data_IF_614883467337
#
_entry.id   IF_614883467337
#
_cell.length_a   1.000
_cell.length_b   1.000
_cell.length_c   1.000
_cell.angle_alpha   90.00
_cell.angle_beta   90.00
_cell.angle_gamma   90.00
#
_symmetry.space_group_name_H-M   'P 1'
#
loop_
_entity.id
_entity.type
_entity.pdbx_description
1 polymer ?
#
# COMPACT_ATOMS: atom_id res chain seq x y z
N UNK A 1 28.23 7.26 -40.60
CA UNK A 1 27.53 8.14 -39.41
C UNK A 1 26.40 8.52 -39.61
N UNK A 2 25.67 8.46 -38.94
CA UNK A 2 24.17 8.34 -39.28
C UNK A 2 23.23 7.74 -39.53
N UNK A 3 22.40 7.16 -38.81
CA UNK A 3 21.28 7.05 -38.99
C UNK A 3 20.17 6.73 -37.76
N UNK A 4 19.41 8.00 -37.71
CA UNK A 4 18.04 7.64 -37.92
C UNK A 4 17.38 6.35 -37.09
N UNK A 5 17.19 6.72 -36.15
CA UNK A 5 16.28 5.33 -35.35
C UNK A 5 14.60 6.44 -35.79
N UNK A 6 13.78 5.99 -36.36
CA UNK A 6 12.66 6.49 -36.29
C UNK A 6 12.01 5.81 -35.07
N UNK A 7 10.90 6.32 -34.42
CA UNK A 7 9.51 6.44 -33.77
C UNK A 7 8.71 5.14 -33.76
N UNK A 8 8.63 4.35 -33.04
CA UNK A 8 7.83 3.20 -32.37
C UNK A 8 7.49 3.65 -31.31
N UNK A 9 7.21 4.63 -30.59
CA UNK A 9 6.00 4.63 -29.54
C UNK A 9 5.26 3.44 -29.23
N UNK A 10 5.16 2.65 -28.30
CA UNK A 10 4.43 1.76 -27.61
C UNK A 10 3.05 2.45 -26.68
N UNK A 11 1.70 2.37 -27.91
CA UNK A 11 0.65 2.99 -27.23
C UNK A 11 0.31 2.32 -25.80
N UNK A 12 0.50 2.97 -24.68
CA UNK A 12 0.41 2.72 -23.56
C UNK A 12 -1.54 3.19 -23.43
N UNK A 13 -1.94 2.16 -23.09
CA UNK A 13 -3.77 2.27 -22.92
C UNK A 13 -3.64 2.71 -21.81
N UNK A 14 -4.31 4.03 -21.58
CA UNK A 14 -4.51 4.78 -20.74
C UNK A 14 -5.87 4.09 -20.34
N UNK A 15 -5.80 3.26 -19.14
CA UNK A 15 -6.71 2.94 -18.19
C UNK A 15 -5.86 2.41 -16.75
N UNK A 16 -5.23 3.00 -15.92
CA UNK A 16 -4.81 2.93 -14.96
C UNK A 16 -6.54 3.59 -13.65
N UNK A 17 -7.02 2.10 -13.71
CA UNK A 17 -8.44 2.13 -12.75
C UNK A 17 -7.57 2.93 -11.75
N UNK A 18 -8.30 4.22 -11.53
CA UNK A 18 -8.42 4.44 -9.65
C UNK A 18 -8.47 3.64 -8.57
N UNK A 19 -8.50 2.21 -8.16
CA UNK A 19 -8.58 2.05 -7.37
C UNK A 19 -8.92 3.04 -5.81
N UNK A 20 -10.13 3.66 -5.88
CA UNK A 20 -10.41 4.55 -4.69
C UNK A 20 -10.53 3.57 -3.53
N UNK A 21 -10.21 3.46 -2.15
CA UNK A 21 -10.88 3.00 -1.22
C UNK A 21 -12.37 3.69 -0.87
N UNK A 22 -13.72 3.09 -0.55
CA UNK A 22 -14.57 2.95 -0.11
C UNK A 22 -14.95 3.98 0.60
N UNK A 23 -15.39 4.84 0.47
CA UNK A 23 -16.16 6.47 1.24
C UNK A 23 -17.73 5.47 1.93
N UNK A 24 -16.81 5.36 3.58
CA UNK A 24 -18.21 5.02 4.11
C UNK A 24 -18.86 5.72 5.04
N UNK A 25 -19.78 6.08 4.63
CA UNK A 25 -21.21 7.32 5.33
C UNK A 25 -21.41 6.28 6.24
N UNK A 26 -21.58 6.88 7.88
CA UNK A 26 -21.86 6.02 8.59
C UNK A 26 -23.13 7.02 9.26
N UNK A 27 -23.92 5.44 9.64
CA UNK A 27 -25.06 5.99 10.11
C UNK A 27 -25.21 5.36 11.82
N UNK A 28 -25.68 6.16 12.90
CA UNK A 28 -25.64 6.08 13.69
C UNK A 28 -26.25 4.61 14.57
N UNK A 29 -25.46 4.38 15.46
CA UNK A 29 -26.02 3.44 16.80
C UNK A 29 -25.16 3.60 17.89
N UNK A 30 -25.64 4.16 18.77
CA UNK A 30 -25.71 4.26 19.99
C UNK A 30 -24.91 2.92 20.84
N UNK A 31 -23.42 3.15 20.99
CA UNK A 31 -23.16 1.88 22.09
C UNK A 31 -21.75 2.49 22.77
N UNK A 32 -22.10 2.11 24.35
CA UNK A 32 -21.03 2.57 25.14
C UNK A 32 -20.25 1.58 25.28
N UNK A 33 -18.64 2.20 24.88
CA UNK A 33 -17.57 1.19 25.15
C UNK A 33 -16.32 2.41 25.08
N UNK A 34 -16.00 1.88 26.44
CA UNK A 34 -14.69 2.69 26.55
C UNK A 34 -13.60 3.30 25.72
N UNK A 35 -13.62 4.02 25.64
CA UNK A 35 -12.17 4.84 24.81
C UNK A 35 -10.65 3.98 25.48
N UNK A 36 -10.47 2.86 24.46
CA UNK A 36 -8.65 2.53 24.72
C UNK A 36 -8.32 3.69 23.67
N UNK A 37 -7.45 4.67 24.22
CA UNK A 37 -6.96 5.83 23.67
C UNK A 37 -5.52 5.38 23.33
N UNK A 38 -5.89 5.04 21.84
CA UNK A 38 -5.00 3.80 21.23
C UNK A 38 -3.73 4.90 21.40
N UNK A 39 -2.32 4.50 21.82
CA UNK A 39 -1.27 6.05 21.62
C UNK A 39 -0.75 5.91 20.49
N UNK A 40 -1.03 6.78 19.52
CA UNK A 40 -0.40 7.54 18.77
C UNK A 40 0.89 6.58 18.44
N UNK A 41 1.46 5.31 17.34
CA UNK A 41 2.70 4.93 17.17
C UNK A 41 3.45 5.77 17.56
N UNK A 42 4.83 5.98 18.13
CA UNK A 42 6.18 6.99 17.78
C UNK A 42 6.30 6.98 16.37
N UNK A 43 6.22 5.94 15.84
CA UNK A 43 7.36 5.84 13.95
C UNK A 43 5.63 6.71 13.58
N UNK A 44 4.47 6.91 13.61
CA UNK A 44 3.01 7.60 13.19
C UNK A 44 3.26 9.16 12.97
N UNK A 45 4.08 9.48 14.68
CA UNK A 45 4.57 10.98 14.88
C UNK A 45 5.45 11.37 13.93
N UNK A 46 6.10 10.62 13.33
CA UNK A 46 7.44 11.31 12.81
C UNK A 46 7.05 11.67 11.12
N UNK A 47 5.70 11.23 10.53
CA UNK A 47 5.03 11.25 9.03
C UNK A 47 4.13 12.98 9.40
N UNK A 48 4.76 13.57 8.44
CA UNK A 48 3.88 14.92 7.94
C UNK A 48 2.56 14.07 7.50
N UNK A 49 1.32 14.75 8.08
CA UNK A 49 -0.16 14.31 8.31
C UNK A 49 -0.41 14.83 6.29
N UNK A 50 -1.04 13.80 5.84
CA UNK A 50 -1.18 13.90 4.08
C UNK A 50 -2.07 15.50 4.18
N UNK A 51 -3.00 16.02 5.21
CA UNK A 51 -3.74 16.95 5.17
C UNK A 51 -2.94 18.34 4.99
N UNK A 52 -1.89 18.39 6.10
CA UNK A 52 -0.65 19.51 5.72
C UNK A 52 0.35 19.99 4.54
N UNK A 53 -0.21 18.28 4.00
CA UNK A 53 0.83 18.71 2.38
C UNK A 53 -0.51 18.98 1.39
N UNK A 54 -1.79 18.96 1.73
CA UNK A 54 -3.15 19.41 1.26
C UNK A 54 -3.04 20.95 0.92
N UNK A 55 -2.98 21.14 1.95
CA UNK A 55 -2.94 22.71 2.75
C UNK A 55 -1.65 23.25 2.06
N UNK A 56 -1.65 24.62 1.42
CA UNK A 56 -0.51 25.66 1.40
C UNK A 56 0.56 25.16 1.75
N UNK A 57 0.76 24.39 2.97
CA UNK A 57 2.40 24.80 3.97
C UNK A 57 2.84 24.15 3.17
N UNK A 58 2.81 22.74 2.77
CA UNK A 58 4.27 22.38 1.76
C UNK A 58 4.17 22.30 0.17
N UNK A 59 4.81 23.04 -0.18
CA UNK A 59 5.34 23.64 -1.72
C UNK A 59 5.98 22.14 -2.25
N UNK A 60 5.12 22.05 -3.42
CA UNK A 60 5.69 20.60 -4.29
C UNK A 60 7.29 20.87 -4.90
N UNK A 61 7.98 20.11 -4.81
CA UNK A 61 9.37 19.76 -4.86
C UNK A 61 10.20 20.81 -4.08
N UNK A 62 10.04 21.53 -2.67
CA UNK A 62 10.52 22.28 -1.85
C UNK A 62 11.29 21.16 -1.34
N UNK A 63 12.12 22.07 -0.48
CA UNK A 63 13.31 21.02 0.76
C UNK A 63 12.20 20.06 1.40
N UNK A 64 10.82 20.62 2.00
CA UNK A 64 10.30 19.91 2.70
C UNK A 64 9.71 19.01 2.71
N UNK A 65 9.10 18.77 0.73
CA UNK A 65 8.34 18.02 0.52
C UNK A 65 9.55 16.82 0.14
N UNK A 66 10.82 17.10 0.16
CA UNK A 66 11.46 15.92 -0.31
C UNK A 66 12.24 15.33 0.83
N UNK A 67 12.43 16.04 1.87
CA UNK A 67 12.68 15.56 3.63
C UNK A 67 11.43 14.64 4.12
N UNK A 68 10.04 14.81 3.88
CA UNK A 68 8.97 14.54 3.71
C UNK A 68 8.78 13.05 2.97
N UNK A 69 8.88 13.23 1.85
CA UNK A 69 9.07 12.17 1.28
C UNK A 69 10.74 10.89 1.27
N UNK A 70 11.09 11.73 1.92
CA UNK A 70 12.49 10.15 2.38
C UNK A 70 12.12 10.21 3.94
N UNK A 71 11.44 10.88 4.65
CA UNK A 71 11.09 9.87 5.92
C UNK A 71 10.19 9.03 5.82
N UNK A 72 9.10 9.73 4.98
CA UNK A 72 8.41 8.31 4.66
C UNK A 72 9.06 7.03 3.99
N UNK A 73 9.30 7.05 3.10
CA UNK A 73 10.33 5.77 2.55
C UNK A 73 11.06 4.73 3.69
N UNK A 74 12.19 6.05 4.37
CA UNK A 74 12.83 5.44 5.31
C UNK A 74 12.03 4.61 6.72
N UNK A 75 10.60 5.33 6.92
CA UNK A 75 9.40 4.62 7.75
C UNK A 75 9.24 3.32 7.03
N UNK A 76 8.71 3.16 5.94
CA UNK A 76 8.35 2.10 5.92
C UNK A 76 9.26 0.93 5.28
N UNK A 77 10.16 0.98 5.37
CA UNK A 77 11.68 -0.04 5.67
C UNK A 77 11.63 -0.23 6.66
N UNK A 78 11.62 1.05 7.88
CA UNK A 78 11.62 0.46 9.17
C UNK A 78 10.44 -0.63 9.53
N UNK A 79 8.96 -0.07 9.30
CA UNK A 79 7.94 -0.99 9.42
C UNK A 79 8.51 -2.51 8.66
N UNK A 80 8.48 -2.48 7.41
CA UNK A 80 8.83 -3.89 6.81
C UNK A 80 10.11 -4.67 7.87
N UNK A 81 11.31 -4.13 8.45
CA UNK A 81 11.76 -4.56 9.36
C UNK A 81 11.47 -5.71 10.37
N UNK A 82 10.28 -5.04 11.24
CA UNK A 82 9.47 -4.93 12.36
C UNK A 82 7.92 -5.91 12.17
N UNK A 83 7.72 -5.61 11.05
CA UNK A 83 6.01 -6.17 10.64
C UNK A 83 5.87 -7.25 10.00
N UNK A 84 6.91 -7.42 8.97
CA UNK A 84 6.98 -9.06 7.93
C UNK A 84 7.78 -9.74 7.98
N UNK A 85 7.43 -10.57 7.50
CA UNK A 85 8.56 -12.03 7.36
C UNK A 85 9.69 -11.99 6.60
N UNK A 86 10.81 -12.94 6.85
CA UNK A 86 11.70 -12.61 6.03
C UNK A 86 11.74 -12.52 4.60
N UNK A 87 10.92 -13.42 3.70
CA UNK A 87 10.24 -13.55 2.64
C UNK A 87 9.54 -12.04 1.73
N UNK A 88 8.82 -12.02 3.04
CA UNK A 88 7.38 -10.43 2.55
C UNK A 88 8.44 -9.35 2.60
N UNK A 89 9.35 -8.96 3.46
CA UNK A 89 10.06 -8.48 3.72
C UNK A 89 11.03 -7.70 2.56
N UNK A 90 11.59 -9.02 1.87
CA UNK A 90 12.32 -8.77 1.05
C UNK A 90 11.60 -8.79 -0.27
N UNK A 91 10.43 -9.08 -0.62
CA UNK A 91 9.83 -8.44 -1.64
C UNK A 91 9.35 -7.70 -1.31
N UNK A 92 8.76 -7.08 -0.24
CA UNK A 92 8.22 -5.79 0.29
C UNK A 92 9.34 -4.53 -0.23
N UNK A 93 10.30 -4.84 0.43
CA UNK A 93 11.28 -3.76 0.26
C UNK A 93 12.15 -3.63 -1.13
N UNK A 94 11.84 -4.32 -2.32
CA UNK A 94 12.21 -4.24 -3.73
C UNK A 94 11.06 -3.68 -4.11
N UNK A 95 9.54 -4.04 -3.97
CA UNK A 95 8.80 -3.36 -4.39
C UNK A 95 8.75 -1.50 -3.88
N UNK A 96 9.01 -1.20 -2.63
CA UNK A 96 9.19 -0.02 -2.24
C UNK A 96 10.26 0.94 -3.17
N UNK A 97 11.20 0.02 -3.15
CA UNK A 97 12.61 1.40 -3.72
C UNK A 97 11.76 1.05 -5.59
N UNK A 98 11.25 0.58 -6.16
CA UNK A 98 10.76 0.52 -7.73
C UNK A 98 9.75 1.32 -7.82
N UNK A 99 8.66 1.62 -6.68
CA UNK A 99 8.00 2.17 -6.63
C UNK A 99 8.20 4.02 -6.52
N UNK A 100 9.22 4.09 -5.54
CA UNK A 100 9.43 5.45 -5.63
C UNK A 100 10.21 5.96 -6.52
N UNK A 101 11.11 5.48 -7.33
CA UNK A 101 11.70 5.27 -8.39
C UNK A 101 11.14 5.58 -9.55
N UNK A 102 9.58 4.78 -9.90
CA UNK A 102 8.97 4.94 -11.00
C UNK A 102 8.15 5.97 -10.86
N UNK A 103 7.76 6.93 -9.05
CA UNK A 103 7.19 8.02 -8.81
C UNK A 103 8.09 9.59 -8.63
N UNK A 104 9.46 9.04 -9.18
CA UNK A 104 10.29 10.13 -8.93
C UNK A 104 9.31 11.72 -9.62
N UNK A 105 9.16 11.06 -10.55
CA UNK A 105 8.96 11.96 -11.73
C UNK A 105 7.79 12.86 -11.61
N UNK A 106 6.78 12.14 -10.95
CA UNK A 106 5.18 12.42 -11.17
C UNK A 106 5.03 13.91 -10.81
N UNK A 107 3.79 14.20 -11.54
CA UNK A 107 3.60 15.44 -11.08
C UNK A 107 3.17 15.26 -9.74
N UNK A 108 2.60 16.66 -9.70
CA UNK A 108 2.02 17.29 -8.08
C UNK A 108 0.69 16.12 -7.36
N UNK A 109 -0.26 16.45 -8.50
CA UNK A 109 -1.24 16.10 -7.95
C UNK A 109 -1.24 14.48 -8.08
N UNK A 110 -0.47 13.60 -8.53
CA UNK A 110 -0.34 11.93 -8.32
C UNK A 110 0.89 12.19 -7.49
N UNK A 111 1.91 12.89 -6.95
CA UNK A 111 2.43 12.84 -6.17
C UNK A 111 2.48 12.65 -4.73
N UNK A 112 1.26 13.45 -4.50
CA UNK A 112 0.36 14.32 -3.11
C UNK A 112 -0.56 12.90 -3.11
N UNK A 113 -1.09 12.38 -4.35
CA UNK A 113 -1.96 10.97 -4.18
C UNK A 113 -1.18 9.93 -3.47
N UNK A 114 0.44 9.76 -4.29
CA UNK A 114 1.19 8.74 -3.89
C UNK A 114 1.37 8.47 -2.63
N UNK A 115 2.34 9.72 -1.73
CA UNK A 115 1.98 10.13 -0.71
C UNK A 115 1.06 9.29 0.58
N UNK A 116 -0.01 9.78 0.17
CA UNK A 116 -1.40 9.54 0.59
C UNK A 116 -1.76 8.41 0.89
N UNK A 117 -1.37 7.51 0.05
CA UNK A 117 -1.65 6.02 0.11
C UNK A 117 -0.76 5.28 0.69
N UNK A 118 0.43 5.93 0.40
CA UNK A 118 1.68 5.09 1.76
C UNK A 118 1.17 5.10 2.94
N UNK A 119 1.28 6.35 3.56
CA UNK A 119 1.19 6.87 5.01
C UNK A 119 -0.33 6.09 5.48
N UNK A 120 -1.52 5.64 4.21
CA UNK A 120 -2.14 4.78 4.68
C UNK A 120 -2.06 3.47 4.57
N UNK A 121 -1.14 3.07 3.80
CA UNK A 121 -0.45 1.74 4.05
C UNK A 121 0.46 1.64 5.00
N UNK A 122 1.19 2.69 5.46
CA UNK A 122 1.61 2.40 6.84
C UNK A 122 1.41 2.33 8.14
N UNK A 123 -0.37 2.78 8.49
CA UNK A 123 -1.53 2.92 9.06
C UNK A 123 -1.84 1.19 9.14
N UNK A 124 -2.07 0.57 8.06
CA UNK A 124 -2.20 -0.84 8.06
C UNK A 124 -1.41 -1.73 8.46
N UNK A 125 -0.20 -1.25 7.98
CA UNK A 125 0.59 -2.36 8.25
C UNK A 125 1.15 -2.08 9.62
N UNK A 126 1.35 -0.86 9.93
CA UNK A 126 0.96 -0.46 12.21
C UNK A 126 0.03 -1.15 12.77
N UNK A 127 -1.56 -1.62 12.32
CA UNK A 127 -2.24 -2.29 12.70
C UNK A 127 -2.08 -4.05 12.94
N UNK A 128 -0.83 -4.37 12.11
CA UNK A 128 -0.56 -5.87 11.67
C UNK A 128 -1.32 -6.59 10.71
N UNK A 129 -2.23 -5.68 9.53
CA UNK A 129 -3.00 -6.17 9.18
C UNK A 129 -1.86 -5.78 7.29
N UNK A 130 -1.00 -7.22 7.20
CA UNK A 130 -0.30 -7.47 6.20
C UNK A 130 -0.72 -8.29 5.48
N UNK A 131 -2.45 -8.25 5.84
CA UNK A 131 -3.33 -10.04 4.71
C UNK A 131 -4.70 -8.90 5.58
N UNK A 132 -5.57 -9.15 4.05
CA UNK A 132 -7.08 -8.85 4.53
C UNK A 132 -7.77 -9.29 3.37
N UNK A 133 -8.94 -10.23 3.96
CA UNK A 133 -10.24 -10.91 3.01
C UNK A 133 -10.56 -9.74 2.27
N UNK A 134 -10.65 -10.57 1.21
CA UNK A 134 -11.29 -9.84 -0.02
C UNK A 134 -12.70 -9.31 0.72
N UNK A 135 -12.97 -7.92 0.03
CA UNK A 135 -14.74 -7.72 0.35
C UNK A 135 -15.66 -8.14 -0.80
N UNK A 136 -16.89 -8.45 -0.22
CA UNK A 136 -17.55 -9.10 -1.12
C UNK A 136 -18.07 -8.57 -2.70
N UNK A 137 -17.56 -7.21 -2.81
CA UNK A 137 -17.57 -6.88 -3.97
C UNK A 137 -16.25 -7.40 -4.71
N UNK A 138 -15.60 -7.20 -4.27
CA UNK A 138 -14.27 -7.55 -4.74
C UNK A 138 -14.35 -9.29 -5.35
N UNK A 139 -14.85 -9.90 -4.23
CA UNK A 139 -15.31 -11.26 -4.74
C UNK A 139 -16.34 -11.71 -5.83
N UNK A 140 -17.32 -10.89 -6.02
CA UNK A 140 -17.86 -10.59 -7.03
C UNK A 140 -17.15 -10.14 -8.38
N UNK A 141 -16.38 -9.46 -8.69
CA UNK A 141 -15.71 -9.03 -9.70
C UNK A 141 -14.87 -9.88 -10.13
N UNK A 142 -14.66 -11.53 -9.05
CA UNK A 142 -13.93 -12.49 -9.74
C UNK A 142 -15.01 -13.02 -10.64
N UNK A 143 -14.20 -13.94 -11.90
CA UNK A 143 -14.34 -14.87 -12.66
C UNK A 143 -14.91 -15.79 -12.26
N UNK A 144 -15.49 -16.65 -12.81
CA UNK A 144 -15.73 -17.97 -12.46
C UNK A 144 -14.46 -19.32 -12.34
N UNK A 145 -13.49 -18.92 -13.41
CA UNK A 145 -12.55 -19.57 -12.96
C UNK A 145 -11.26 -19.12 -12.19
N UNK A 146 -11.36 -17.87 -11.76
CA UNK A 146 -10.60 -16.84 -10.82
C UNK A 146 -10.99 -17.65 -9.49
N UNK A 147 -12.25 -17.63 -9.12
CA UNK A 147 -13.32 -18.39 -7.72
C UNK A 147 -12.69 -20.00 -7.79
N UNK A 148 -12.38 -20.67 -8.56
CA UNK A 148 -12.45 -22.13 -8.83
C UNK A 148 -10.92 -22.00 -8.36
N UNK A 149 -9.91 -21.19 -9.14
CA UNK A 149 -8.72 -21.49 -8.84
C UNK A 149 -8.27 -20.92 -6.85
N UNK A 150 -8.68 -20.07 -7.02
CA UNK A 150 -8.93 -19.60 -5.90
C UNK A 150 -9.11 -20.74 -4.17
N UNK A 151 -10.21 -21.42 -4.64
CA UNK A 151 -10.54 -22.57 -3.99
C UNK A 151 -9.59 -23.36 -3.61
N UNK A 152 -9.40 -24.12 -4.85
CA UNK A 152 -8.22 -24.91 -4.83
C UNK A 152 -6.78 -24.79 -4.46
N UNK A 153 -6.07 -23.28 -4.70
CA UNK A 153 -5.19 -23.21 -3.52
C UNK A 153 -5.72 -22.64 -1.97
N UNK A 154 -6.70 -22.59 -2.16
CA UNK A 154 -7.00 -22.64 -0.46
C UNK A 154 -7.24 -24.09 0.34
N UNK A 155 -7.40 -25.06 -0.72
CA UNK A 155 -7.76 -26.74 -0.22
C UNK A 155 -6.26 -27.44 -0.14
N UNK A 156 -5.26 -26.96 -1.11
CA UNK A 156 -3.41 -27.18 -0.71
C UNK A 156 -3.17 -27.01 0.69
N UNK A 157 -3.36 -25.48 0.60
CA UNK A 157 -2.67 -24.85 1.79
C UNK A 157 -3.28 -25.44 2.97
N UNK A 158 -4.51 -25.93 3.12
CA UNK A 158 -5.45 -26.65 4.59
C UNK A 158 -4.80 -27.67 4.65
N UNK A 159 -4.51 -28.44 3.40
CA UNK A 159 -3.83 -30.04 3.31
C UNK A 159 -2.33 -30.10 3.61
N UNK A 160 -1.14 -28.83 2.94
CA UNK A 160 0.00 -28.94 3.66
C UNK A 160 0.21 -28.84 5.28
N UNK A 161 -0.87 -27.37 5.56
CA UNK A 161 -0.59 -27.58 7.17
C UNK A 161 -1.14 -29.00 8.10
N UNK A 162 -1.75 -29.92 7.39
CA UNK A 162 -2.11 -31.21 8.08
C UNK A 162 -1.05 -31.92 7.62
N UNK A 163 -0.12 -32.23 6.81
CA UNK A 163 0.87 -33.19 6.60
C UNK A 163 1.74 -32.66 7.00
N UNK A 164 2.63 -31.29 7.64
CA UNK A 164 3.87 -30.86 8.04
C UNK A 164 3.95 -30.77 9.49
N UNK A 165 4.25 -31.43 10.65
CA UNK A 165 4.00 -31.28 12.19
C UNK A 165 5.33 -30.34 12.41
N UNK A 166 6.38 -29.62 10.69
CA UNK A 166 7.24 -29.10 11.19
C UNK A 166 6.62 -27.93 10.51
N UNK A 167 5.77 -27.50 10.24
CA UNK A 167 5.19 -26.01 9.58
C UNK A 167 5.34 -24.77 10.49
N UNK A 168 6.89 -24.57 11.18
CA UNK A 168 7.34 -23.51 12.21
C UNK A 168 7.66 -22.56 11.14
N UNK A 169 7.27 -21.00 11.11
CA UNK A 169 7.29 -19.59 10.53
C UNK A 169 8.15 -18.86 11.62
#
# INVERSE_FOLDING_TARGET
MRRFCASLAPHVPQKISLARPPTGQTSNSSGCGTQQRVAASPILQLLRRPQELGSQQCSFRSEEWRQSMLTLYRVILKLHAVRLEPVQRTFGDKFVKNEFRRHAMANEKYARIFYSSWVDYIVQLERGATSRSLTRDEESMLSAEQKGKLAEIRSYVVQQRQTDGDFTL
#
